data_IF_460898212737
#
_entry.id   IF_460898212737
#
_cell.length_a   1.000
_cell.length_b   1.000
_cell.length_c   1.000
_cell.angle_alpha   90.00
_cell.angle_beta   90.00
_cell.angle_gamma   90.00
#
_symmetry.space_group_name_H-M   'P 1'
#
loop_
_entity.id
_entity.type
_entity.pdbx_description
1 polymer ?
#
# COMPACT_ATOMS: atom_id res chain seq x y z
N UNK A 1 33.48 5.54 -0.85
CA UNK A 1 33.03 6.95 0.49
C UNK A 1 33.50 5.24 1.67
N UNK A 2 34.06 5.71 2.68
CA UNK A 2 34.04 4.99 3.96
C UNK A 2 33.22 5.90 4.73
N UNK A 3 31.73 5.14 5.05
CA UNK A 3 31.18 6.38 6.36
C UNK A 3 29.98 6.48 5.79
N UNK A 4 28.97 6.06 5.10
CA UNK A 4 27.63 5.83 4.76
C UNK A 4 26.94 4.57 5.30
N UNK A 5 25.92 5.10 7.02
CA UNK A 5 25.55 3.89 7.19
C UNK A 5 24.34 3.21 6.22
N UNK A 6 24.29 1.77 6.47
CA UNK A 6 23.30 1.20 5.56
C UNK A 6 22.28 1.47 6.16
N UNK A 7 21.21 1.83 6.99
CA UNK A 7 20.44 2.28 7.51
C UNK A 7 19.92 3.50 6.91
N UNK A 8 20.40 4.40 5.89
CA UNK A 8 20.53 5.48 5.38
C UNK A 8 20.33 5.21 3.62
N UNK A 9 20.88 4.39 3.56
CA UNK A 9 20.88 3.51 2.01
C UNK A 9 19.64 3.42 1.58
N UNK A 10 19.50 3.66 0.19
CA UNK A 10 18.08 3.11 -0.64
C UNK A 10 18.70 2.24 -1.71
N UNK A 11 18.72 1.02 -2.11
CA UNK A 11 19.40 0.20 -2.78
C UNK A 11 18.34 0.07 -4.06
N UNK A 12 19.14 0.35 -5.47
CA UNK A 12 19.11 -0.08 -6.93
C UNK A 12 19.65 -0.95 -6.82
N UNK A 13 18.61 -2.46 -7.22
CA UNK A 13 19.23 -3.47 -7.08
C UNK A 13 19.09 -4.20 -8.82
N UNK A 14 19.53 -4.29 -9.85
CA UNK A 14 19.24 -5.25 -10.89
C UNK A 14 19.56 -6.28 -11.04
N UNK A 15 17.88 -7.08 -10.30
CA UNK A 15 17.13 -8.10 -10.19
C UNK A 15 17.38 -9.20 -11.36
N UNK A 16 17.48 -8.65 -12.36
CA UNK A 16 17.35 -9.72 -13.62
C UNK A 16 18.61 -9.38 -14.25
N UNK A 17 18.93 -10.78 -14.77
CA UNK A 17 20.24 -11.04 -15.52
C UNK A 17 20.32 -10.31 -16.73
N UNK A 18 18.90 -10.71 -17.45
CA UNK A 18 18.43 -10.69 -18.35
C UNK A 18 18.25 -9.08 -18.88
N UNK A 19 17.90 -8.32 -18.11
CA UNK A 19 18.12 -6.83 -18.16
C UNK A 19 19.51 -6.20 -18.54
N UNK A 20 19.45 -5.57 -19.59
CA UNK A 20 20.99 -4.92 -19.84
C UNK A 20 21.07 -3.76 -18.33
N UNK A 21 22.40 -4.67 -17.76
CA UNK A 21 22.58 -3.20 -16.68
C UNK A 21 22.71 -2.07 -17.43
N UNK A 22 23.45 -1.63 -18.54
CA UNK A 22 23.52 0.08 -18.98
C UNK A 22 21.75 0.20 -18.73
N UNK A 23 20.64 -0.29 -18.99
CA UNK A 23 19.21 -0.08 -18.97
C UNK A 23 19.01 0.51 -17.86
N UNK A 24 19.25 -0.36 -17.42
CA UNK A 24 18.81 -0.59 -15.55
C UNK A 24 19.36 0.79 -14.59
N UNK A 25 20.99 1.13 -15.07
CA UNK A 25 21.59 1.93 -14.98
C UNK A 25 21.11 3.26 -15.06
N UNK A 26 20.57 3.52 -16.78
CA UNK A 26 19.88 4.67 -17.09
C UNK A 26 18.54 4.81 -16.48
N UNK A 27 17.74 4.15 -16.29
CA UNK A 27 16.54 3.95 -16.19
C UNK A 27 16.47 4.42 -14.08
N UNK A 28 17.27 3.87 -13.35
CA UNK A 28 17.57 4.44 -11.95
C UNK A 28 18.45 5.46 -12.11
N UNK A 29 18.72 6.15 -12.89
CA UNK A 29 19.94 7.27 -12.48
C UNK A 29 18.21 8.30 -13.32
N UNK A 30 17.72 8.24 -14.30
CA UNK A 30 16.30 8.92 -14.88
C UNK A 30 15.48 9.11 -13.62
N UNK A 31 15.15 7.85 -12.96
CA UNK A 31 14.31 8.24 -11.98
C UNK A 31 14.38 8.71 -10.76
N UNK A 32 15.90 8.84 -10.40
CA UNK A 32 16.45 9.31 -8.82
C UNK A 32 16.84 10.75 -9.26
N UNK A 33 16.86 11.15 -10.94
CA UNK A 33 16.72 12.71 -11.06
C UNK A 33 15.78 13.36 -10.21
N UNK A 34 14.19 12.72 -11.17
CA UNK A 34 13.58 12.89 -11.01
C UNK A 34 13.00 13.31 -9.08
N UNK A 35 13.65 12.34 -8.16
CA UNK A 35 13.09 12.34 -6.96
C UNK A 35 14.16 13.43 -6.17
N UNK A 36 15.72 13.74 -6.66
CA UNK A 36 16.64 14.51 -5.61
C UNK A 36 16.95 15.53 -6.47
N UNK A 37 16.33 15.74 -7.71
CA UNK A 37 16.52 17.55 -8.23
C UNK A 37 18.41 17.53 -9.06
N UNK A 38 18.63 16.51 -8.62
CA UNK A 38 20.17 16.33 -9.58
C UNK A 38 20.09 15.97 -11.07
N UNK A 39 20.86 16.41 -12.09
CA UNK A 39 20.77 16.27 -13.54
C UNK A 39 20.96 14.69 -13.58
N UNK A 40 20.49 13.61 -15.01
CA UNK A 40 20.80 12.31 -14.86
C UNK A 40 21.70 11.98 -15.16
N UNK A 41 22.83 12.84 -15.82
CA UNK A 41 24.25 12.17 -16.22
C UNK A 41 25.13 12.47 -14.60
N UNK A 42 25.24 13.34 -13.85
CA UNK A 42 25.79 13.28 -12.63
C UNK A 42 25.36 12.07 -12.03
N UNK A 43 24.29 11.71 -12.01
CA UNK A 43 23.38 10.75 -11.46
C UNK A 43 24.05 9.46 -11.74
N UNK A 44 24.12 9.31 -13.21
CA UNK A 44 24.24 7.88 -14.32
C UNK A 44 26.27 7.61 -13.69
N UNK A 45 27.35 8.82 -13.87
CA UNK A 45 28.20 8.76 -13.39
C UNK A 45 28.49 8.02 -12.18
N UNK A 46 27.67 8.84 -11.13
CA UNK A 46 28.22 8.49 -9.78
C UNK A 46 27.43 7.16 -9.62
N UNK A 47 26.78 6.46 -9.94
CA UNK A 47 26.34 4.99 -10.02
C UNK A 47 27.12 4.06 -10.98
N UNK A 48 28.01 4.66 -11.87
CA UNK A 48 28.55 4.06 -12.84
C UNK A 48 30.07 3.65 -12.14
N UNK A 49 30.49 4.85 -11.28
CA UNK A 49 31.27 4.53 -10.38
C UNK A 49 31.14 4.06 -8.47
N UNK A 50 29.66 3.27 -8.43
CA UNK A 50 29.74 2.76 -7.36
C UNK A 50 29.17 3.84 -6.20
N UNK A 51 28.74 5.00 -6.36
CA UNK A 51 28.60 6.43 -5.02
C UNK A 51 27.28 6.17 -5.31
N UNK A 52 27.44 6.76 -3.56
CA UNK A 52 25.90 6.91 -3.53
C UNK A 52 26.04 8.45 -3.84
N UNK A 53 24.54 9.00 -4.33
CA UNK A 53 23.94 10.23 -4.42
C UNK A 53 22.93 10.60 -3.13
N UNK A 54 23.41 11.76 -2.42
CA UNK A 54 22.68 12.22 -1.77
C UNK A 54 21.42 12.76 -2.01
N UNK A 55 20.45 12.46 -1.21
CA UNK A 55 18.73 12.96 -1.00
C UNK A 55 18.57 13.47 0.48
N UNK A 56 18.69 15.07 -0.01
CA UNK A 56 17.84 15.99 1.32
C UNK A 56 16.10 15.22 1.24
N UNK A 57 15.48 14.41 1.88
CA UNK A 57 13.83 14.61 2.38
C UNK A 57 13.74 15.37 3.18
N UNK A 58 12.92 16.19 2.45
CA UNK A 58 12.16 17.28 3.11
C UNK A 58 10.70 17.15 3.26
N UNK A 59 9.67 17.00 4.03
CA UNK A 59 8.40 16.80 4.32
C UNK A 59 7.93 17.74 5.05
N UNK A 60 6.38 17.91 5.14
CA UNK A 60 5.74 18.73 6.21
C UNK A 60 6.23 17.91 7.80
N UNK A 61 6.61 16.46 8.21
CA UNK A 61 6.44 15.84 9.43
C UNK A 61 8.08 15.87 9.56
N UNK A 62 8.93 15.62 8.55
CA UNK A 62 10.40 15.68 9.23
C UNK A 62 11.49 15.76 7.70
N UNK A 63 12.75 15.93 8.54
CA UNK A 63 13.62 15.81 7.52
C UNK A 63 14.59 15.10 7.67
N UNK A 64 15.78 14.28 6.88
CA UNK A 64 16.34 13.48 6.71
C UNK A 64 17.54 13.41 5.80
N UNK A 65 18.66 12.79 5.52
CA UNK A 65 19.84 12.83 4.92
C UNK A 65 19.68 11.39 4.39
N UNK A 66 19.40 11.06 3.07
CA UNK A 66 19.76 9.60 2.96
C UNK A 66 20.52 9.61 1.32
N UNK A 67 21.17 8.15 1.06
CA UNK A 67 22.19 7.80 -0.20
C UNK A 67 21.33 6.75 -1.12
N UNK A 68 20.87 7.22 -2.10
CA UNK A 68 20.67 6.29 -3.57
C UNK A 68 21.37 6.04 -3.74
N UNK A 69 21.73 4.45 -4.17
CA UNK A 69 23.24 3.36 -4.92
C UNK A 69 22.98 2.46 -5.74
N UNK A 70 22.94 2.54 -6.62
CA UNK A 70 23.07 1.74 -7.59
C UNK A 70 23.85 0.41 -7.58
N UNK A 71 23.53 -1.13 -7.40
CA UNK A 71 24.56 -1.81 -7.45
C UNK A 71 24.01 -3.30 -6.97
N UNK A 72 25.00 -3.87 -6.04
CA UNK A 72 24.19 -5.30 -5.37
C UNK A 72 23.75 -4.50 -4.22
N UNK A 73 22.91 -5.44 -3.56
CA UNK A 73 21.84 -5.01 -2.50
C UNK A 73 23.01 -4.52 -1.01
N UNK A 74 22.95 -3.42 -0.37
CA UNK A 74 23.36 -3.30 0.87
C UNK A 74 22.64 -3.56 2.57
N UNK A 75 23.25 -4.99 2.78
CA UNK A 75 22.69 -5.04 4.35
C UNK A 75 22.70 -4.61 5.32
N UNK A 76 20.87 -4.87 5.47
CA UNK A 76 20.79 -3.45 6.68
C UNK A 76 20.57 -1.87 6.10
N UNK A 77 20.31 -2.04 4.78
CA UNK A 77 19.38 -0.92 3.98
C UNK A 77 17.77 -0.88 4.34
N UNK A 78 17.15 0.22 4.87
CA UNK A 78 15.13 -0.10 5.28
C UNK A 78 14.55 -0.45 3.82
N UNK A 79 15.43 -0.13 2.70
CA UNK A 79 14.96 0.30 1.44
C UNK A 79 15.35 -0.56 0.21
N UNK A 80 15.18 -1.19 -0.86
CA UNK A 80 15.08 -1.80 -1.82
C UNK A 80 14.33 -1.65 -2.94
N UNK A 81 14.63 -1.20 -4.36
CA UNK A 81 14.09 -1.18 -5.88
C UNK A 81 14.71 -1.82 -6.73
N UNK A 82 13.76 -3.02 -6.65
CA UNK A 82 14.37 -3.89 -8.09
C UNK A 82 14.13 -3.38 -9.53
N UNK A 83 15.00 -3.92 -10.19
CA UNK A 83 14.91 -3.65 -11.84
C UNK A 83 14.60 -4.71 -12.37
N UNK A 84 13.87 -4.85 -13.20
CA UNK A 84 13.54 -6.20 -14.08
C UNK A 84 12.65 -5.95 -15.09
N UNK A 85 13.21 -6.16 -16.19
CA UNK A 85 12.41 -6.83 -17.44
C UNK A 85 10.75 -6.68 -17.30
N UNK A 86 9.99 -5.64 -17.40
CA UNK A 86 8.71 -6.24 -17.76
C UNK A 86 8.14 -6.65 -18.74
N UNK A 87 8.74 -7.57 -19.65
CA UNK A 87 7.87 -8.29 -20.98
C UNK A 87 8.64 -9.73 -20.40
N UNK A 88 8.84 -10.30 -19.16
CA UNK A 88 9.55 -11.35 -18.66
C UNK A 88 8.10 -11.86 -18.52
N UNK A 89 7.92 -13.49 -18.50
CA UNK A 89 7.28 -14.31 -18.43
C UNK A 89 6.67 -13.95 -16.31
N UNK A 90 5.98 -14.26 -16.09
CA UNK A 90 5.62 -14.39 -15.02
C UNK A 90 6.14 -15.47 -14.13
N UNK A 91 6.58 -16.46 -14.25
CA UNK A 91 7.83 -17.17 -13.89
C UNK A 91 8.78 -17.03 -13.49
N UNK A 92 9.21 -16.34 -14.93
CA UNK A 92 10.76 -15.72 -14.57
C UNK A 92 10.29 -14.00 -13.34
N UNK A 93 9.72 -13.40 -13.50
CA UNK A 93 9.45 -12.88 -11.61
C UNK A 93 9.24 -13.43 -10.89
N UNK A 94 8.76 -14.30 -10.66
CA UNK A 94 8.88 -15.07 -9.53
C UNK A 94 10.14 -16.14 -9.13
N UNK A 95 10.85 -16.38 -10.53
CA UNK A 95 12.40 -16.88 -9.99
C UNK A 95 13.15 -15.53 -9.38
N UNK A 96 13.24 -14.50 -10.04
CA UNK A 96 13.86 -12.92 -9.68
C UNK A 96 13.46 -13.26 -7.95
N UNK A 97 11.96 -13.61 -7.08
CA UNK A 97 12.07 -13.48 -5.75
C UNK A 97 12.72 -14.13 -5.01
N UNK A 98 12.90 -15.73 -5.59
CA UNK A 98 13.41 -17.07 -4.77
C UNK A 98 14.84 -16.77 -4.95
N UNK A 99 15.70 -16.31 -6.28
CA UNK A 99 16.67 -16.14 -6.31
C UNK A 99 17.23 -15.38 -5.47
N UNK A 100 16.41 -13.63 -4.84
CA UNK A 100 16.91 -12.56 -3.93
C UNK A 100 16.52 -13.47 -2.05
N UNK A 101 15.69 -14.23 -2.20
CA UNK A 101 15.66 -15.00 -1.05
C UNK A 101 16.78 -15.98 -0.85
N UNK A 102 17.14 -16.45 -1.80
CA UNK A 102 18.64 -17.53 -1.90
C UNK A 102 19.64 -16.55 -1.34
N UNK A 103 20.00 -15.73 -2.22
CA UNK A 103 20.90 -15.62 -2.19
C UNK A 103 21.26 -14.39 -1.34
N UNK A 104 20.24 -13.05 -0.58
CA UNK A 104 20.52 -12.29 0.00
C UNK A 104 19.79 -12.59 1.05
N UNK A 105 18.20 -13.34 1.12
CA UNK A 105 18.03 -14.06 2.45
C UNK A 105 17.12 -12.70 2.86
N UNK A 106 16.28 -12.17 1.56
CA UNK A 106 15.42 -11.06 1.79
C UNK A 106 14.44 -11.19 0.95
N UNK A 107 13.57 -10.99 1.45
CA UNK A 107 11.47 -10.55 1.16
C UNK A 107 11.57 -9.50 1.16
N UNK A 108 10.16 -8.75 0.85
CA UNK A 108 9.94 -7.31 0.74
C UNK A 108 9.38 -7.14 1.65
N UNK A 109 9.17 -8.29 2.65
CA UNK A 109 8.46 -7.77 4.23
C UNK A 109 9.41 -7.84 5.47
N UNK A 110 10.70 -8.32 4.41
CA UNK A 110 12.17 -7.42 6.01
C UNK A 110 12.75 -6.14 5.42
N UNK A 111 11.90 -5.42 4.83
CA UNK A 111 12.36 -3.98 4.21
C UNK A 111 11.41 -2.93 4.96
N UNK A 112 11.45 -1.86 5.00
CA UNK A 112 10.58 -0.86 5.00
C UNK A 112 10.15 -0.55 4.15
N UNK A 113 11.13 -0.38 2.78
CA UNK A 113 10.13 0.21 1.34
C UNK A 113 10.98 -1.22 0.49
N UNK A 114 9.84 -1.71 0.26
CA UNK A 114 10.49 -3.34 -1.13
C UNK A 114 9.54 -2.25 -2.16
N UNK A 115 10.22 -2.28 -3.40
CA UNK A 115 9.84 -1.69 -4.79
C UNK A 115 10.68 -2.51 -5.14
N UNK A 116 9.37 -2.82 -6.80
CA UNK A 116 10.16 -3.16 -7.92
C UNK A 116 9.74 -2.33 -9.15
N UNK A 117 10.21 -2.07 -10.12
CA UNK A 117 10.42 -1.20 -11.01
C UNK A 117 10.29 -1.98 -12.62
N UNK A 118 9.29 -2.23 -13.09
CA UNK A 118 9.00 -3.25 -14.68
C UNK A 118 9.43 -2.15 -15.50
N UNK A 119 11.01 -2.50 -16.07
CA UNK A 119 11.60 -1.89 -17.08
C UNK A 119 11.12 -2.22 -18.59
N UNK A 120 10.39 -1.23 -19.41
CA UNK A 120 10.08 -1.67 -20.69
C UNK A 120 11.45 -2.29 -21.69
N UNK A 121 11.75 -3.30 -21.75
CA UNK A 121 12.89 -3.73 -22.99
C UNK A 121 13.06 -3.12 -24.25
N UNK A 122 11.51 -2.84 -24.35
CA UNK A 122 11.09 -2.99 -26.43
C UNK A 122 10.53 -1.82 -25.78
N UNK A 123 10.61 -0.90 -27.18
CA UNK A 123 9.80 0.54 -27.56
C UNK A 123 8.55 0.35 -27.86
N UNK A 124 7.81 -0.74 -28.23
CA UNK A 124 6.24 -1.24 -27.70
C UNK A 124 6.21 -2.62 -26.89
N UNK A 125 5.85 -1.57 -25.55
CA UNK A 125 5.85 -3.31 -24.82
C UNK A 125 4.32 -3.51 -24.73
N UNK A 126 3.88 -4.83 -24.97
CA UNK A 126 2.34 -4.97 -24.15
C UNK A 126 1.72 -4.21 -23.34
N UNK A 127 0.67 -4.14 -22.90
CA UNK A 127 0.25 -3.94 -21.48
C UNK A 127 0.22 -5.42 -20.67
N UNK A 128 0.82 -4.94 -19.18
CA UNK A 128 1.34 -6.12 -18.88
C UNK A 128 -0.26 -6.87 -18.10
N UNK A 129 0.27 -8.10 -17.73
CA UNK A 129 -1.12 -9.26 -16.70
C UNK A 129 -0.92 -8.96 -15.83
N UNK A 130 -2.10 -8.91 -14.91
CA UNK A 130 -2.44 -8.46 -13.68
C UNK A 130 -1.61 -9.32 -12.77
N UNK A 131 -1.19 -10.69 -13.44
CA UNK A 131 -0.66 -12.07 -12.41
C UNK A 131 0.90 -11.58 -12.01
N UNK A 132 1.35 -10.65 -13.17
CA UNK A 132 3.01 -10.20 -12.29
C UNK A 132 2.80 -9.12 -11.01
N UNK A 133 1.78 -8.32 -10.79
CA UNK A 133 1.82 -7.42 -9.44
C UNK A 133 1.05 -8.43 -8.75
N UNK A 134 0.35 -9.38 -8.63
CA UNK A 134 0.01 -10.48 -7.40
C UNK A 134 1.63 -11.46 -7.50
N UNK A 135 2.56 -11.72 -8.06
CA UNK A 135 3.84 -12.61 -7.86
C UNK A 135 4.03 -11.38 -7.19
N UNK A 136 4.63 -9.96 -6.99
CA UNK A 136 5.47 -9.07 -6.02
C UNK A 136 4.78 -9.02 -4.95
N UNK A 137 3.14 -8.94 -4.60
CA UNK A 137 2.47 -8.43 -3.79
C UNK A 137 2.70 -10.00 -2.78
N UNK A 138 2.66 -10.81 -3.12
CA UNK A 138 2.95 -11.86 -2.32
C UNK A 138 4.23 -11.87 -1.72
N UNK A 139 5.17 -11.69 -2.30
CA UNK A 139 6.62 -11.49 -1.59
C UNK A 139 6.77 -10.17 -0.86
N UNK A 140 5.68 -9.57 -0.72
CA UNK A 140 6.08 -8.39 0.23
C UNK A 140 6.72 -6.88 -0.70
N UNK A 141 6.55 -7.04 -1.97
CA UNK A 141 6.83 -6.31 -3.04
C UNK A 141 5.71 -5.29 -3.46
N UNK A 142 5.90 -4.30 -3.77
CA UNK A 142 5.25 -3.33 -4.55
C UNK A 142 5.61 -3.36 -5.37
N UNK A 143 5.00 -3.24 -7.04
CA UNK A 143 4.95 -3.57 -8.44
C UNK A 143 4.74 -2.00 -8.88
N UNK A 144 6.00 -1.22 -9.71
CA UNK A 144 5.27 0.19 -10.47
C UNK A 144 6.14 -0.34 -12.09
N UNK A 145 4.80 -0.20 -12.91
CA UNK A 145 5.21 -0.52 -14.04
C UNK A 145 5.46 1.11 -14.58
N UNK A 146 6.59 1.16 -15.51
CA UNK A 146 7.40 2.08 -16.23
C UNK A 146 6.41 2.58 -17.71
N UNK A 147 5.67 1.40 -18.10
CA UNK A 147 5.27 2.04 -19.33
C UNK A 147 3.54 1.79 -19.28
N UNK A 148 2.75 1.66 -18.02
CA UNK A 148 1.03 1.57 -18.51
C UNK A 148 0.97 2.39 -16.99
N UNK A 149 1.62 3.92 -16.86
CA UNK A 149 1.31 4.62 -15.84
C UNK A 149 0.71 6.51 -16.10
N UNK A 150 -0.84 6.77 -15.49
CA UNK A 150 -1.06 8.03 -15.72
C UNK A 150 -0.48 8.40 -14.43
N UNK A 151 0.68 8.22 -13.49
CA UNK A 151 1.33 8.89 -12.55
C UNK A 151 2.79 8.90 -13.25
N UNK A 152 3.45 9.83 -12.58
CA UNK A 152 4.97 9.92 -12.57
C UNK A 152 5.40 8.92 -12.17
N UNK A 153 6.00 8.03 -12.56
CA UNK A 153 6.74 7.32 -11.72
C UNK A 153 7.87 7.43 -10.70
N UNK A 154 8.46 8.62 -11.00
CA UNK A 154 9.35 8.94 -9.64
C UNK A 154 8.26 9.70 -8.56
N UNK A 155 7.44 10.31 -8.98
CA UNK A 155 6.03 10.72 -8.32
C UNK A 155 6.27 9.77 -7.23
N UNK A 156 5.97 8.69 -7.30
CA UNK A 156 5.31 7.65 -7.17
C UNK A 156 6.39 6.95 -6.11
N UNK A 157 7.25 6.59 -6.78
CA UNK A 157 8.49 6.26 -6.29
C UNK A 157 8.79 7.51 -4.59
N UNK A 158 9.01 8.56 -4.82
CA UNK A 158 9.29 9.63 -3.79
C UNK A 158 8.37 9.63 -2.80
N UNK A 159 7.07 9.22 -3.13
CA UNK A 159 6.04 8.67 -1.97
C UNK A 159 6.23 7.69 -0.99
N UNK A 160 6.15 6.64 -1.44
CA UNK A 160 6.69 5.37 -0.91
C UNK A 160 7.62 5.94 -0.38
N UNK A 161 9.28 5.93 -0.98
CA UNK A 161 10.32 6.13 -0.22
C UNK A 161 10.33 7.47 1.35
N UNK A 162 9.54 8.75 0.94
CA UNK A 162 9.01 9.45 2.14
C UNK A 162 8.29 8.97 3.29
N UNK A 163 7.44 8.00 3.08
CA UNK A 163 6.31 7.19 4.16
C UNK A 163 7.44 6.72 5.45
N UNK A 164 8.77 6.01 4.87
CA UNK A 164 9.76 5.68 6.01
C UNK A 164 10.10 6.57 6.74
N UNK A 165 10.31 5.85 8.28
CA UNK A 165 10.83 6.55 9.00
C UNK A 165 12.27 6.26 8.97
N UNK A 166 13.21 7.55 8.42
CA UNK A 166 15.04 7.06 8.17
C UNK A 166 15.34 7.36 9.44
N UNK A 167 16.66 6.62 10.06
CA UNK A 167 17.52 7.12 11.17
C UNK A 167 18.08 8.06 10.21
N UNK A 168 18.24 8.89 11.88
CA UNK A 168 18.40 10.21 11.97
C UNK A 168 18.02 11.45 11.52
N UNK A 169 16.33 11.10 11.51
CA UNK A 169 15.79 11.94 10.86
C UNK A 169 15.11 13.24 12.12
N UNK A 170 14.71 14.40 11.41
CA UNK A 170 14.69 15.30 12.54
C UNK A 170 13.24 15.90 12.12
N UNK A 171 12.25 15.51 13.47
CA UNK A 171 10.85 15.98 12.77
C UNK A 171 10.95 17.38 12.82
N UNK A 172 10.35 18.17 12.08
CA UNK A 172 9.69 19.25 11.80
C UNK A 172 8.67 19.38 13.17
N UNK A 173 9.24 20.79 14.24
CA UNK A 173 8.66 20.48 15.09
C UNK A 173 6.77 20.98 14.65
N UNK A 174 5.47 20.37 15.34
CA UNK A 174 4.90 20.04 14.96
C UNK A 174 4.13 21.91 15.14
N UNK A 175 4.03 22.35 13.85
CA UNK A 175 2.67 23.74 13.97
C UNK A 175 2.33 23.76 14.76
N UNK A 176 2.03 24.76 15.52
CA UNK A 176 1.08 24.97 17.13
C UNK A 176 -0.24 24.76 16.63
N UNK A 177 -0.42 23.43 17.27
CA UNK A 177 -2.02 23.03 16.96
C UNK A 177 -2.82 24.28 17.40
N UNK A 178 -3.13 24.17 15.97
CA UNK A 178 -4.39 25.51 15.77
C UNK A 178 -4.80 25.58 17.17
N UNK A 179 -5.06 26.77 17.39
CA UNK A 179 -5.78 26.71 19.69
C UNK A 179 -7.39 26.66 18.68
N UNK A 180 -8.06 26.01 19.76
CA UNK A 180 -9.28 25.63 19.81
C UNK A 180 -10.38 26.63 18.95
N UNK A 181 -10.13 27.98 19.42
CA UNK A 181 -10.45 28.89 18.74
C UNK A 181 -10.89 28.96 17.15
N UNK A 182 -9.39 28.94 16.48
CA UNK A 182 -9.48 28.22 15.21
C UNK A 182 -10.24 27.32 14.54
N UNK A 183 -9.77 26.44 15.33
CA UNK A 183 -11.06 25.45 14.77
C UNK A 183 -12.54 25.62 14.53
N UNK A 184 -12.90 26.57 16.11
CA UNK A 184 -14.46 26.94 15.89
C UNK A 184 -15.00 27.60 14.94
N UNK A 185 -13.74 28.85 14.58
CA UNK A 185 -14.04 29.53 13.17
C UNK A 185 -14.17 28.87 12.28
N UNK A 186 -12.96 27.97 11.69
CA UNK A 186 -13.05 27.03 10.49
C UNK A 186 -14.35 26.02 10.31
N UNK A 187 -15.00 25.65 11.33
CA UNK A 187 -15.91 24.39 11.28
C UNK A 187 -17.43 25.64 11.29
N UNK A 188 -17.52 26.88 12.02
CA UNK A 188 -18.26 28.24 11.81
C UNK A 188 -18.44 28.57 9.99
N UNK A 189 -17.22 28.68 9.74
CA UNK A 189 -17.09 28.99 8.25
C UNK A 189 -17.90 28.29 7.38
N UNK A 190 -17.03 26.54 7.85
CA UNK A 190 -17.48 25.51 6.68
C UNK A 190 -19.36 25.22 6.67
N UNK A 191 -19.77 25.59 8.02
CA UNK A 191 -21.38 25.67 8.11
C UNK A 191 -21.91 26.98 7.34
N UNK A 192 -21.57 28.05 7.25
CA UNK A 192 -21.72 29.16 6.74
C UNK A 192 -21.76 28.84 4.65
N UNK A 193 -20.47 28.18 4.66
CA UNK A 193 -20.83 27.74 3.27
C UNK A 193 -21.33 26.29 3.02
N UNK A 194 -21.86 25.47 3.80
CA UNK A 194 -22.90 25.00 3.55
C UNK A 194 -24.23 25.63 3.52
N UNK A 195 -24.67 25.96 4.20
CA UNK A 195 -25.77 27.07 4.22
C UNK A 195 -26.21 27.71 3.00
N UNK A 196 -24.66 27.96 2.05
CA UNK A 196 -25.10 29.28 1.23
C UNK A 196 -25.05 28.33 -0.38
N UNK A 197 -24.59 26.91 0.25
CA UNK A 197 -25.56 26.10 -1.15
C UNK A 197 -27.15 25.94 -1.16
N UNK A 198 -27.27 26.21 -2.80
CA UNK A 198 -28.38 26.49 -3.12
C UNK A 198 -29.29 24.93 -2.72
N UNK A 199 -30.14 24.92 -2.08
CA UNK A 199 -30.81 23.79 -1.73
C UNK A 199 -31.80 23.29 -2.87
N UNK A 200 -30.92 22.51 -3.65
CA UNK A 200 -32.03 22.60 -5.01
C UNK A 200 -32.97 21.38 -4.74
N UNK A 201 -34.24 21.37 -4.30
CA UNK A 201 -35.89 20.92 -4.69
C UNK A 201 -35.84 20.55 -5.66
N UNK A 202 -35.15 19.93 -6.97
CA UNK A 202 -35.05 20.28 -8.10
C UNK A 202 -34.71 18.19 -8.83
N UNK A 203 -35.94 17.70 -9.58
CA UNK A 203 -35.97 16.48 -9.51
C UNK A 203 -34.29 15.92 -10.41
N UNK A 204 -34.02 14.67 -10.02
CA UNK A 204 -32.80 14.36 -10.34
C UNK A 204 -32.78 13.69 -11.90
N UNK A 205 -32.13 14.60 -12.72
CA UNK A 205 -31.83 14.53 -14.00
C UNK A 205 -32.13 12.88 -14.65
N UNK A 206 -32.87 12.74 -15.97
CA UNK A 206 -33.03 11.52 -15.94
C UNK A 206 -31.24 10.81 -16.70
N UNK A 207 -31.20 9.16 -16.02
CA UNK A 207 -30.29 8.92 -16.53
C UNK A 207 -29.43 8.73 -18.22
N UNK A 208 -28.47 9.09 -18.85
CA UNK A 208 -28.18 9.23 -19.94
C UNK A 208 -29.22 7.87 -20.67
N UNK A 209 -29.16 7.65 -21.95
CA UNK A 209 -30.52 6.84 -22.57
C UNK A 209 -29.13 5.24 -22.78
N UNK A 210 -28.06 5.39 -22.74
CA UNK A 210 -27.17 4.19 -22.62
C UNK A 210 -27.23 3.26 -21.51
N UNK A 211 -28.16 3.97 -20.46
CA UNK A 211 -28.16 3.76 -18.91
C UNK A 211 -29.81 3.43 -18.30
N UNK A 212 -30.25 3.92 -18.91
CA UNK A 212 -32.08 3.98 -18.84
C UNK A 212 -32.25 2.70 -18.64
N UNK A 213 -32.29 1.50 -19.44
CA UNK A 213 -32.58 -0.19 -19.80
C UNK A 213 -31.60 -0.78 -18.01
N UNK A 214 -30.50 0.09 -17.62
CA UNK A 214 -29.90 -0.73 -16.54
C UNK A 214 -30.46 0.01 -15.18
N UNK A 215 -31.00 1.21 -15.23
CA UNK A 215 -31.24 1.83 -14.33
C UNK A 215 -32.85 1.29 -13.93
N UNK A 216 -33.95 1.60 -14.47
CA UNK A 216 -34.94 0.42 -15.04
C UNK A 216 -34.78 -0.47 -14.09
N UNK A 217 -34.04 -1.78 -14.83
CA UNK A 217 -33.77 -2.80 -13.79
C UNK A 217 -33.20 -2.69 -12.78
N UNK A 218 -32.73 -2.21 -12.32
CA UNK A 218 -32.37 -2.30 -11.09
C UNK A 218 -33.41 -1.63 -9.41
N UNK A 219 -34.09 -0.66 -10.67
CA UNK A 219 -35.30 0.01 -9.70
C UNK A 219 -36.88 -1.35 -9.73
N UNK A 220 -36.80 -1.85 -10.92
CA UNK A 220 -37.85 -2.82 -11.01
C UNK A 220 -37.68 -4.21 -9.86
N UNK A 221 -38.96 -4.65 -8.86
CA UNK A 221 -38.85 -5.42 -7.83
C UNK A 221 -39.11 -6.86 -8.81
N UNK A 222 -38.77 -6.93 -10.15
CA UNK A 222 -39.19 -7.85 -10.78
C UNK A 222 -38.18 -9.19 -10.45
N UNK A 223 -38.24 -10.10 -10.20
CA UNK A 223 -37.75 -11.47 -10.47
C UNK A 223 -36.86 -11.60 -11.80
N UNK A 224 -35.44 -12.05 -11.66
CA UNK A 224 -35.20 -12.19 -12.44
C UNK A 224 -35.62 -13.63 -13.92
N UNK A 225 -36.04 -13.07 -14.75
CA UNK A 225 -36.57 -14.01 -15.80
C UNK A 225 -35.49 -14.75 -16.56
N UNK A 226 -34.99 -16.46 -16.39
CA UNK A 226 -34.16 -17.10 -17.07
C UNK A 226 -33.15 -16.20 -18.19
N UNK A 227 -32.31 -16.22 -18.17
CA UNK A 227 -31.03 -16.34 -18.84
C UNK A 227 -29.82 -17.07 -18.10
N UNK A 228 -29.47 -18.42 -19.02
CA UNK A 228 -28.42 -19.30 -18.86
C UNK A 228 -27.03 -18.78 -18.80
N UNK A 229 -26.07 -18.35 -17.96
CA UNK A 229 -24.73 -18.60 -17.36
C UNK A 229 -24.41 -17.59 -16.41
N UNK A 230 -25.34 -18.00 -15.09
CA UNK A 230 -24.93 -16.79 -14.17
C UNK A 230 -24.41 -18.71 -12.74
N UNK A 231 -23.00 -18.56 -12.93
CA UNK A 231 -22.14 -18.36 -11.90
C UNK A 231 -22.13 -17.69 -11.02
N UNK A 232 -22.78 -16.87 -10.48
CA UNK A 232 -23.43 -16.24 -9.28
C UNK A 232 -24.00 -16.43 -8.22
N UNK A 233 -24.75 -17.58 -9.18
CA UNK A 233 -26.29 -18.08 -8.10
C UNK A 233 -25.68 -18.64 -7.34
N UNK A 234 -24.28 -19.39 -6.86
CA UNK A 234 -23.69 -20.25 -5.88
C UNK A 234 -23.26 -19.25 -4.66
N UNK A 235 -23.39 -17.41 -4.66
CA UNK A 235 -23.36 -16.98 -3.66
C UNK A 235 -24.01 -16.26 -2.86
N UNK A 236 -25.24 -16.24 -3.81
CA UNK A 236 -26.61 -15.94 -2.99
C UNK A 236 -27.34 -17.01 -2.06
N UNK A 237 -27.18 -18.11 -1.86
CA UNK A 237 -27.80 -18.83 -0.82
C UNK A 237 -26.68 -19.63 0.75
N UNK A 238 -25.30 -18.76 0.41
CA UNK A 238 -24.81 -18.46 2.14
C UNK A 238 -25.90 -18.64 3.06
N UNK A 239 -25.79 -19.20 3.59
CA UNK A 239 -26.92 -18.77 5.03
C UNK A 239 -26.27 -17.49 6.07
N UNK A 240 -27.16 -16.37 6.14
CA UNK A 240 -26.31 -15.21 6.60
C UNK A 240 -25.79 -15.83 8.18
N UNK A 241 -23.97 -15.57 8.10
CA UNK A 241 -23.97 -15.64 9.41
C UNK A 241 -24.55 -15.11 10.42
N UNK A 242 -24.62 -16.19 11.63
CA UNK A 242 -25.23 -15.77 13.11
C UNK A 242 -24.56 -14.67 13.75
N UNK A 243 -24.86 -13.65 13.81
CA UNK A 243 -24.46 -12.42 13.88
C UNK A 243 -24.58 -12.18 15.37
N UNK A 244 -23.14 -12.56 15.56
CA UNK A 244 -22.99 -12.28 17.19
C UNK A 244 -24.12 -11.23 17.84
N UNK A 245 -24.19 -11.55 19.19
CA UNK A 245 -24.95 -11.03 20.11
C UNK A 245 -24.44 -9.64 21.16
N UNK A 246 -24.80 -8.77 21.41
CA UNK A 246 -23.96 -8.19 22.01
C UNK A 246 -23.24 -8.35 23.07
N UNK A 247 -24.03 -9.43 23.85
CA UNK A 247 -23.62 -10.09 25.29
C UNK A 247 -23.04 -10.97 24.83
N UNK A 248 -22.70 -11.69 23.74
CA UNK A 248 -22.12 -12.35 23.42
C UNK A 248 -20.28 -11.65 22.75
N UNK A 249 -20.59 -10.43 22.28
CA UNK A 249 -19.35 -9.39 21.78
C UNK A 249 -18.55 -9.11 23.37
N UNK A 250 -19.51 -8.32 24.22
CA UNK A 250 -18.99 -8.32 25.59
C UNK A 250 -18.56 -9.34 26.43
N UNK A 251 -19.20 -10.37 26.63
CA UNK A 251 -18.51 -11.63 27.03
C UNK A 251 -17.16 -11.87 26.64
N UNK A 252 -16.80 -11.75 25.39
CA UNK A 252 -15.63 -11.72 24.21
C UNK A 252 -14.72 -11.18 24.84
N UNK A 253 -15.22 -9.62 24.74
CA UNK A 253 -14.49 -8.47 25.18
C UNK A 253 -13.82 -8.50 26.88
N UNK A 254 -14.74 -8.94 27.47
CA UNK A 254 -13.86 -9.69 29.01
C UNK A 254 -13.03 -10.19 29.11
N UNK A 255 -12.70 -11.64 28.14
CA UNK A 255 -12.69 -12.52 28.04
C UNK A 255 -10.88 -12.16 27.84
N UNK A 256 -10.56 -11.52 26.92
CA UNK A 256 -9.58 -11.18 25.92
C UNK A 256 -9.25 -10.28 26.89
N UNK A 257 -9.67 -9.36 27.61
CA UNK A 257 -9.22 -8.16 28.53
C UNK A 257 -9.48 -6.89 28.25
N UNK A 258 -10.20 -6.49 27.28
CA UNK A 258 -9.99 -5.51 25.95
C UNK A 258 -10.80 -3.95 26.62
N UNK A 259 -11.15 -4.34 27.78
CA UNK A 259 -11.91 -3.36 28.44
C UNK A 259 -11.41 -2.57 29.40
N UNK A 260 -10.38 -3.63 29.70
CA UNK A 260 -9.77 -2.70 31.39
C UNK A 260 -8.45 -2.23 31.00
N UNK A 261 -8.00 -2.30 30.00
CA UNK A 261 -6.35 -2.22 29.74
C UNK A 261 -6.47 -0.15 29.33
N UNK A 262 -5.57 0.59 29.78
CA UNK A 262 -5.67 2.00 29.64
C UNK A 262 -4.28 1.84 28.68
N UNK A 263 -4.09 3.13 27.62
CA UNK A 263 -2.77 3.32 26.61
C UNK A 263 -1.80 2.55 26.73
N UNK A 264 -1.15 2.65 27.76
CA UNK A 264 0.20 1.72 28.22
C UNK A 264 0.18 0.29 28.10
N UNK A 265 -0.69 -0.21 27.94
CA UNK A 265 -0.90 -1.67 27.50
C UNK A 265 -1.47 -2.21 25.68
N UNK A 266 -1.27 -1.02 25.05
CA UNK A 266 -1.42 -1.36 23.51
C UNK A 266 -0.85 -2.44 23.23
N UNK A 267 0.55 -2.63 23.11
CA UNK A 267 1.18 -3.65 22.40
C UNK A 267 0.68 -5.38 23.08
N UNK A 268 0.68 -4.92 24.14
CA UNK A 268 -0.22 -6.13 24.53
C UNK A 268 -1.45 -6.85 24.11
N UNK A 269 -2.19 -5.98 23.77
CA UNK A 269 -3.71 -5.52 23.35
C UNK A 269 -3.34 -6.35 21.81
N UNK A 270 -2.46 -5.34 21.25
CA UNK A 270 -2.21 -6.19 20.13
C UNK A 270 -1.94 -7.53 19.67
N UNK A 271 -1.35 -7.99 20.74
CA UNK A 271 -0.69 -9.59 20.50
C UNK A 271 -1.34 -10.49 20.89
N UNK A 272 -2.42 -9.70 21.77
CA UNK A 272 -3.98 -11.09 21.90
C UNK A 272 -4.52 -11.29 20.93
N UNK A 273 -5.07 -9.73 20.30
CA UNK A 273 -5.77 -9.39 18.76
C UNK A 273 -5.16 -10.69 17.81
N UNK A 274 -3.53 -10.40 17.56
CA UNK A 274 -3.20 -10.99 16.74
C UNK A 274 -3.16 -12.54 16.91
N UNK A 275 -3.12 -13.02 18.22
CA UNK A 275 -3.23 -14.25 18.25
C UNK A 275 -4.73 -15.02 18.17
N UNK A 276 -5.60 -14.07 18.19
CA UNK A 276 -6.87 -14.69 17.85
C UNK A 276 -7.55 -14.49 16.20
N UNK A 277 -6.73 -13.66 15.39
CA UNK A 277 -7.31 -13.31 14.15
C UNK A 277 -5.85 -15.06 13.91
N UNK A 278 -5.33 -15.20 13.98
CA UNK A 278 -4.40 -16.52 13.95
C UNK A 278 -5.44 -17.90 14.23
N UNK A 279 -5.83 -17.95 15.08
CA UNK A 279 -6.78 -18.99 15.78
C UNK A 279 -7.99 -19.23 15.04
N UNK A 280 -8.56 -18.07 14.35
CA UNK A 280 -9.85 -17.91 13.60
C UNK A 280 -9.20 -18.48 12.15
N UNK A 281 -8.05 -17.84 11.63
CA UNK A 281 -7.87 -18.46 10.62
C UNK A 281 -7.40 -19.89 10.19
N UNK A 282 -7.24 -20.49 11.65
CA UNK A 282 -6.82 -21.43 11.23
C UNK A 282 -8.04 -22.35 11.53
N UNK A 283 -9.63 -21.90 11.68
CA UNK A 283 -10.42 -22.56 12.36
C UNK A 283 -11.05 -23.37 10.34
N UNK A 284 -11.94 -24.74 9.78
CA UNK A 284 -11.46 -24.92 8.97
C UNK A 284 -13.41 -23.91 8.42
N UNK A 285 -13.26 -23.78 6.69
CA UNK A 285 -14.05 -22.86 6.37
C UNK A 285 -15.56 -23.28 6.93
N UNK A 286 -16.59 -22.68 6.83
CA UNK A 286 -18.26 -22.68 7.31
C UNK A 286 -18.11 -21.89 8.46
N UNK A 287 -19.74 -22.09 8.84
CA UNK A 287 -20.38 -20.92 9.95
C UNK A 287 -19.60 -20.64 11.11
N UNK A 288 -19.24 -21.85 11.95
CA UNK A 288 -18.04 -21.32 12.93
C UNK A 288 -17.26 -20.37 12.88
N UNK A 289 -16.08 -20.44 11.97
CA UNK A 289 -15.15 -19.70 11.65
C UNK A 289 -15.82 -18.30 11.06
N UNK A 290 -16.81 -17.94 10.41
CA UNK A 290 -17.73 -16.70 10.05
C UNK A 290 -18.06 -16.41 11.63
N UNK A 291 -18.47 -17.02 12.16
CA UNK A 291 -18.98 -16.26 13.59
C UNK A 291 -17.95 -15.96 14.46
N UNK A 292 -17.06 -16.86 14.25
CA UNK A 292 -15.92 -16.14 15.15
C UNK A 292 -15.17 -15.35 14.35
N UNK A 293 -15.11 -14.78 13.25
CA UNK A 293 -14.45 -13.69 12.63
C UNK A 293 -15.69 -12.68 12.90
N UNK A 294 -16.31 -12.76 12.85
CA UNK A 294 -17.39 -11.56 12.73
C UNK A 294 -17.40 -10.84 14.65
N UNK A 295 -16.97 -12.28 15.52
CA UNK A 295 -16.47 -11.45 17.16
C UNK A 295 -15.69 -11.08 17.01
N UNK A 296 -14.01 -11.36 16.35
CA UNK A 296 -13.33 -10.46 16.42
C UNK A 296 -13.39 -9.22 15.57
N UNK A 297 -13.95 -8.91 14.78
CA UNK A 297 -14.35 -7.94 14.17
C UNK A 297 -15.10 -6.54 15.28
N UNK A 298 -16.00 -7.66 15.16
CA UNK A 298 -17.10 -6.21 16.66
C UNK A 298 -16.29 -5.94 17.93
N UNK A 299 -15.42 -7.04 18.23
CA UNK A 299 -15.06 -6.34 19.76
C UNK A 299 -13.79 -5.59 19.40
N UNK A 300 -13.18 -5.77 18.14
CA UNK A 300 -12.25 -4.36 17.91
C UNK A 300 -12.87 -3.20 17.21
N UNK A 301 -13.45 -3.00 16.90
CA UNK A 301 -15.00 -1.85 16.40
C UNK A 301 -15.28 -1.51 17.77
N UNK A 302 -15.77 -1.87 19.08
CA UNK A 302 -15.81 -1.64 20.07
C UNK A 302 -14.79 -1.04 20.93
N UNK A 303 -13.82 -2.25 20.91
CA UNK A 303 -12.50 -1.22 21.12
C UNK A 303 -12.12 0.12 21.21
N UNK A 304 -12.32 0.44 19.98
CA UNK A 304 -12.06 1.25 19.27
C UNK A 304 -13.19 2.92 19.63
N UNK A 305 -14.33 2.26 19.66
CA UNK A 305 -15.58 3.25 19.79
C UNK A 305 -15.37 3.39 21.20
N UNK A 306 -14.81 3.01 22.63
CA UNK A 306 -14.58 3.41 23.94
C UNK A 306 -13.77 4.43 24.22
N UNK A 307 -12.72 5.42 23.62
CA UNK A 307 -11.92 6.17 23.21
C UNK A 307 -13.04 7.62 22.99
#
# INVERSE_FOLDING_TARGET
MPGVSAARTIAWVCAEEALPRQLALETSARLSSGIVGVSQDEIQEAYAREEGVAWAIENAYYDADVWMRFGSYVSGAPAAILLVDREMPATRHAEVLQRLERVHNLTGFDLDVSLVVGVPSREKASSMSLEVDEVYAMGGWEYIDLGDTDEDPATRLKDALMVHMWEGMRPKQAQPTPSNENVKERIAHMDQSAAALPRSGGAIPPAPRAMQASAERFLSDAPPQDTPDDDFSEFVEAPAPDVPTDAEVDAYCARLGLGTLGMDSMPVLFERLRGEMERVRSLPPGPPKEHAAALVALAVERSLESE
#
